data_IF_914655658454
#
_entry.id   IF_914655658454
#
_cell.length_a   1.000
_cell.length_b   1.000
_cell.length_c   1.000
_cell.angle_alpha   90.00
_cell.angle_beta   90.00
_cell.angle_gamma   90.00
#
_symmetry.space_group_name_H-M   'P 1'
#
loop_
_entity.id
_entity.type
_entity.pdbx_description
1 polymer ?
#
# COMPACT_ATOMS: atom_id res chain seq x y z
N UNK A 1 16.69 -2.90 -29.20
CA UNK A 1 15.82 -3.35 -28.04
C UNK A 1 16.11 -4.76 -27.72
N UNK A 2 16.89 -5.30 -26.40
CA UNK A 2 16.92 -6.75 -26.60
C UNK A 2 15.91 -7.31 -25.57
N UNK A 3 15.23 -8.09 -26.50
CA UNK A 3 14.28 -8.87 -25.76
C UNK A 3 14.90 -9.68 -24.70
N UNK A 4 15.19 -9.54 -23.72
CA UNK A 4 15.26 -10.67 -22.62
C UNK A 4 14.09 -11.70 -22.69
N UNK A 5 14.62 -13.08 -23.19
CA UNK A 5 13.93 -13.59 -22.65
C UNK A 5 13.47 -14.04 -21.36
N UNK A 6 12.00 -14.16 -21.20
CA UNK A 6 11.94 -14.41 -19.80
C UNK A 6 12.11 -15.73 -19.48
N UNK A 7 13.11 -15.64 -18.48
CA UNK A 7 14.15 -16.93 -17.74
C UNK A 7 12.89 -18.28 -16.80
N UNK A 8 11.81 -17.00 -16.48
CA UNK A 8 10.58 -17.89 -15.37
C UNK A 8 9.32 -17.31 -16.18
N UNK A 9 8.40 -17.77 -16.59
CA UNK A 9 7.11 -17.21 -16.92
C UNK A 9 6.60 -17.26 -15.36
N UNK A 10 6.81 -17.45 -14.18
CA UNK A 10 5.66 -18.12 -12.92
C UNK A 10 5.75 -16.39 -12.51
N UNK A 11 6.32 -15.02 -12.07
CA UNK A 11 5.53 -13.84 -12.11
C UNK A 11 5.49 -13.21 -12.71
N UNK A 12 4.91 -13.11 -14.18
CA UNK A 12 4.04 -13.09 -15.05
C UNK A 12 2.52 -13.81 -14.75
N UNK A 13 2.65 -14.64 -14.59
CA UNK A 13 1.28 -15.48 -14.75
C UNK A 13 0.44 -15.30 -12.45
N UNK A 14 1.44 -14.81 -11.64
CA UNK A 14 1.26 -14.33 -10.79
C UNK A 14 1.00 -13.07 -10.76
N UNK A 15 1.35 -12.08 -11.44
CA UNK A 15 0.72 -10.94 -11.78
C UNK A 15 -0.19 -10.77 -12.32
N UNK A 16 -0.44 -11.30 -13.70
CA UNK A 16 -1.71 -11.47 -14.00
C UNK A 16 -3.15 -11.84 -13.22
N UNK A 17 -2.99 -12.84 -11.92
CA UNK A 17 -3.55 -13.21 -11.34
C UNK A 17 -4.03 -12.24 -10.00
N UNK A 18 -2.80 -11.55 -9.80
CA UNK A 18 -2.91 -10.33 -8.95
C UNK A 18 -3.69 -9.29 -9.35
N UNK A 19 -3.44 -8.75 -10.83
CA UNK A 19 -4.31 -7.61 -11.27
C UNK A 19 -6.04 -8.60 -11.46
N UNK A 20 -6.27 -9.89 -11.78
CA UNK A 20 -7.62 -9.71 -11.90
C UNK A 20 -8.42 -10.14 -10.45
N UNK A 21 -7.30 -10.46 -9.41
CA UNK A 21 -8.03 -10.54 -8.31
C UNK A 21 -8.13 -8.96 -7.14
N UNK A 22 -7.11 -8.05 -7.55
CA UNK A 22 -7.50 -6.99 -7.42
C UNK A 22 -8.95 -6.17 -8.13
N UNK A 23 -8.89 -6.39 -9.28
CA UNK A 23 -10.40 -5.97 -10.19
C UNK A 23 -11.02 -6.28 -9.56
N UNK A 24 -10.85 -7.87 -9.46
CA UNK A 24 -12.48 -8.62 -8.89
C UNK A 24 -13.07 -8.08 -7.84
N UNK A 25 -11.45 -8.15 -6.53
CA UNK A 25 -12.15 -7.26 -5.38
C UNK A 25 -12.52 -6.03 -5.45
N UNK A 26 -12.34 -5.18 -6.22
CA UNK A 26 -12.34 -3.70 -6.33
C UNK A 26 -13.78 -3.31 -6.99
N UNK A 27 -14.33 -4.53 -8.03
CA UNK A 27 -15.18 -4.72 -8.37
C UNK A 27 -16.48 -4.68 -7.29
N UNK A 28 -16.38 -5.84 -6.53
CA UNK A 28 -17.46 -6.35 -5.28
C UNK A 28 -17.55 -5.55 -4.48
N UNK A 29 -16.44 -4.29 -4.13
CA UNK A 29 -15.85 -3.94 -3.03
C UNK A 29 -17.34 -2.43 -3.75
N UNK A 30 -16.94 -2.02 -4.88
CA UNK A 30 -18.07 -1.24 -5.37
C UNK A 30 -19.32 -1.46 -5.71
N UNK A 31 -20.06 -3.01 -5.85
CA UNK A 31 -21.38 -3.25 -6.04
C UNK A 31 -21.59 -3.19 -4.63
N UNK A 32 -21.18 -4.24 -4.34
CA UNK A 32 -21.67 -4.60 -2.83
C UNK A 32 -20.92 -4.34 -1.50
N UNK A 33 -20.85 -3.17 -0.86
CA UNK A 33 -20.67 -2.25 -0.24
C UNK A 33 -20.73 -1.92 1.19
N UNK A 34 -21.70 -3.06 1.69
CA UNK A 34 -22.36 -3.44 2.98
C UNK A 34 -21.58 -4.40 3.72
N UNK A 35 -20.68 -4.72 3.54
CA UNK A 35 -19.25 -5.09 4.21
C UNK A 35 -18.29 -4.44 4.93
N UNK A 36 -18.37 -2.88 4.35
CA UNK A 36 -16.98 -1.91 4.73
C UNK A 36 -18.06 -1.15 5.22
N UNK A 37 -16.78 -0.59 5.96
CA UNK A 37 -16.87 0.74 7.24
C UNK A 37 -17.69 1.58 7.07
N UNK A 38 -19.14 2.00 7.06
CA UNK A 38 -19.41 3.14 6.57
C UNK A 38 -19.18 4.43 7.33
N UNK A 39 -18.33 4.71 8.12
CA UNK A 39 -17.70 5.99 8.14
C UNK A 39 -16.17 5.92 7.08
N UNK A 40 -15.98 5.42 6.47
CA UNK A 40 -14.58 4.60 5.19
C UNK A 40 -15.23 5.72 3.89
N UNK A 41 -14.42 6.47 3.52
CA UNK A 41 -14.83 6.82 1.89
C UNK A 41 -14.61 5.85 1.32
N UNK A 42 -15.28 5.41 0.34
CA UNK A 42 -15.13 4.61 -0.77
C UNK A 42 -13.63 4.57 -1.61
N UNK A 43 -13.46 5.74 -1.94
CA UNK A 43 -12.09 5.94 -2.80
C UNK A 43 -10.76 5.42 -1.68
N UNK A 44 -11.02 5.92 -0.49
CA UNK A 44 -10.36 4.92 0.58
C UNK A 44 -9.74 3.56 0.69
N UNK A 45 -11.14 2.53 0.56
CA UNK A 45 -11.13 1.53 0.68
C UNK A 45 -10.90 1.16 -0.86
N UNK A 46 -10.73 1.54 -1.55
CA UNK A 46 -10.62 0.90 -3.10
C UNK A 46 -8.86 1.06 -3.51
N UNK A 47 -8.13 1.60 -2.26
CA UNK A 47 -6.38 1.42 -2.21
C UNK A 47 -6.08 0.05 -2.15
N UNK A 48 -7.06 -0.25 -1.35
CA UNK A 48 -6.60 -1.98 -0.98
C UNK A 48 -6.80 -2.91 -2.20
N UNK A 49 -7.51 -3.19 -3.51
CA UNK A 49 -7.79 -3.27 -4.51
C UNK A 49 -6.51 -3.21 -5.37
N UNK A 50 -6.91 -1.83 -5.19
CA UNK A 50 -5.89 -0.68 -6.22
C UNK A 50 -3.60 -1.47 -5.70
N UNK A 51 -3.81 -1.54 -5.00
CA UNK A 51 -2.61 -2.22 -4.26
C UNK A 51 -2.79 -3.77 -4.58
N UNK A 52 -3.13 -4.63 -5.31
CA UNK A 52 -3.41 -5.25 -5.71
C UNK A 52 -2.76 -5.70 -6.99
N UNK A 53 -3.97 -4.54 -7.96
CA UNK A 53 -3.17 -4.56 -9.63
C UNK A 53 -2.19 -3.91 -8.97
N UNK A 54 -1.57 -2.87 -8.75
CA UNK A 54 0.22 -1.89 -8.55
C UNK A 54 0.94 -3.46 -8.71
N UNK A 55 0.46 -4.28 -7.77
CA UNK A 55 1.74 -5.57 -7.35
C UNK A 55 1.30 -6.58 -7.96
N UNK A 56 0.97 -6.57 -9.10
CA UNK A 56 0.41 -7.43 -10.28
C UNK A 56 1.34 -7.03 -11.50
N UNK A 57 0.41 -5.41 -11.97
CA UNK A 57 1.80 -4.44 -12.69
C UNK A 57 3.62 -5.41 -12.55
N UNK A 58 3.69 -4.99 -10.92
CA UNK A 58 5.28 -4.89 -10.69
C UNK A 58 5.66 -6.23 -10.89
N UNK A 59 4.72 -7.21 -10.67
CA UNK A 59 5.47 -8.49 -11.08
C UNK A 59 5.56 -8.95 -12.38
N UNK A 60 4.63 -8.33 -13.11
CA UNK A 60 4.99 -8.58 -14.95
C UNK A 60 6.00 -7.75 -15.23
N UNK A 61 6.13 -6.29 -14.58
CA UNK A 61 7.05 -5.61 -15.07
C UNK A 61 8.42 -6.25 -14.80
N UNK A 62 8.68 -7.27 -13.75
CA UNK A 62 9.66 -7.98 -12.99
C UNK A 62 10.08 -8.78 -14.31
N UNK A 63 9.25 -10.08 -15.09
CA UNK A 63 9.37 -10.64 -15.59
C UNK A 63 9.56 -10.10 -17.42
N UNK A 64 9.44 -8.45 -17.36
CA UNK A 64 9.81 -7.87 -18.34
C UNK A 64 10.97 -7.40 -18.38
N UNK A 65 11.79 -7.49 -17.44
CA UNK A 65 13.15 -6.50 -17.09
C UNK A 65 13.00 -5.20 -16.97
N UNK A 66 11.83 -4.52 -16.85
CA UNK A 66 11.89 -3.52 -16.70
C UNK A 66 11.48 -2.56 -15.47
N UNK A 67 13.12 -1.77 -15.47
CA UNK A 67 13.52 -1.29 -13.97
C UNK A 67 13.07 -0.04 -14.12
N UNK A 68 12.81 0.72 -15.10
CA UNK A 68 11.65 1.80 -14.67
C UNK A 68 10.18 1.62 -14.26
N UNK A 69 9.63 0.49 -15.03
CA UNK A 69 8.40 0.41 -14.51
C UNK A 69 8.03 0.20 -13.24
N UNK A 70 9.34 -0.88 -12.51
CA UNK A 70 9.52 -1.86 -11.13
C UNK A 70 9.69 -0.17 -10.32
N UNK A 71 10.83 0.86 -10.92
CA UNK A 71 10.37 1.87 -9.94
C UNK A 71 9.58 2.62 -9.73
N UNK A 72 8.94 3.18 -10.34
CA UNK A 72 7.37 3.46 -10.13
C UNK A 72 6.52 2.72 -9.74
N UNK A 73 6.15 1.46 -10.14
CA UNK A 73 4.88 0.74 -9.41
C UNK A 73 5.72 0.61 -7.90
N UNK A 74 6.73 0.31 -7.45
CA UNK A 74 7.17 0.36 -5.90
C UNK A 74 6.51 1.10 -5.42
N UNK A 75 6.70 2.61 -5.73
CA UNK A 75 6.69 3.56 -5.44
C UNK A 75 5.20 3.88 -5.17
N UNK A 76 4.50 3.85 -5.96
CA UNK A 76 3.26 3.55 -6.27
C UNK A 76 2.22 2.67 -5.22
N UNK A 77 2.62 1.61 -4.71
CA UNK A 77 2.34 0.18 -4.18
C UNK A 77 2.62 0.99 -2.28
N UNK A 78 4.29 1.48 -2.52
CA UNK A 78 4.38 1.77 -1.26
C UNK A 78 3.44 3.37 -0.40
N UNK A 79 3.24 4.12 -1.28
CA UNK A 79 2.17 5.15 -1.15
C UNK A 79 0.94 5.03 -1.00
N UNK A 80 0.29 3.99 -1.57
CA UNK A 80 -0.83 3.25 -1.47
C UNK A 80 -1.10 2.49 0.17
N UNK A 81 -0.16 1.68 0.41
CA UNK A 81 -0.18 1.51 1.22
C UNK A 81 0.31 2.03 2.87
N UNK A 82 0.84 3.03 2.56
CA UNK A 82 0.89 4.44 3.50
C UNK A 82 -0.20 5.18 3.06
N UNK A 83 -1.00 5.20 2.19
CA UNK A 83 -2.25 6.11 2.90
C UNK A 83 -2.74 5.46 3.57
N UNK A 84 -3.57 3.90 3.06
CA UNK A 84 -4.53 3.51 3.68
C UNK A 84 -4.21 2.52 4.98
N UNK A 85 -2.70 2.93 5.72
CA UNK A 85 -2.38 2.22 6.59
C UNK A 85 -2.57 3.55 7.89
N UNK A 86 -1.89 4.72 7.03
CA UNK A 86 -2.50 6.18 7.80
C UNK A 86 -3.88 6.67 8.04
N UNK A 87 -4.55 6.29 7.17
CA UNK A 87 -6.10 6.23 7.03
C UNK A 87 -6.65 5.38 8.34
N UNK A 88 -6.72 3.70 8.39
CA UNK A 88 -7.15 2.96 9.47
C UNK A 88 -6.01 3.32 10.38
N UNK A 89 -5.14 4.10 10.87
CA UNK A 89 -4.66 4.96 11.97
C UNK A 89 -5.32 5.63 12.72
N UNK A 90 -5.69 6.81 11.99
CA UNK A 90 -6.20 7.67 12.02
C UNK A 90 -7.25 8.19 11.84
N UNK A 91 -8.59 7.25 11.48
CA UNK A 91 -9.83 7.25 11.38
C UNK A 91 -11.02 6.45 11.77
N UNK A 92 -10.36 5.24 12.58
CA UNK A 92 -10.91 3.88 13.11
C UNK A 92 -11.45 4.15 14.21
N UNK A 93 -12.60 4.78 14.38
CA UNK A 93 -13.26 5.28 15.73
C UNK A 93 -13.06 4.14 16.42
N UNK A 94 -13.67 3.43 16.31
CA UNK A 94 -14.58 1.78 16.76
C UNK A 94 -13.43 0.49 16.75
N UNK A 95 -11.83 0.74 16.85
CA UNK A 95 -11.18 -0.32 17.02
C UNK A 95 -11.53 -0.48 18.72
N UNK A 96 -12.15 -1.66 19.25
CA UNK A 96 -12.04 -2.60 20.11
C UNK A 96 -10.53 -2.94 20.25
N UNK A 97 -9.80 -2.19 21.21
CA UNK A 97 -8.48 -2.76 21.12
C UNK A 97 -8.86 -3.87 22.14
N UNK A 98 -9.04 -4.98 21.52
CA UNK A 98 -9.19 -6.06 22.08
C UNK A 98 -7.68 -6.40 21.36
N UNK A 99 -6.42 -6.87 22.05
CA UNK A 99 -5.49 -7.45 21.08
C UNK A 99 -5.63 -9.08 21.81
N UNK A 100 -6.09 -9.60 20.60
CA UNK A 100 -6.19 -11.18 20.30
C UNK A 100 -5.24 -11.60 19.98
N UNK A 101 -4.00 -12.03 20.45
CA UNK A 101 -2.90 -13.04 20.51
C UNK A 101 -3.36 -14.00 19.80
N UNK A 102 -3.79 -14.11 17.98
CA UNK A 102 -4.10 -15.52 17.54
C UNK A 102 -2.77 -16.15 17.06
N UNK A 103 -2.86 -17.33 17.43
CA UNK A 103 -2.12 -18.22 16.22
C UNK A 103 -3.13 -18.96 15.57
N UNK A 104 -2.35 -18.56 13.94
CA UNK A 104 -3.32 -19.57 13.23
C UNK A 104 -5.13 -19.08 13.41
N UNK A 105 -5.62 -18.06 13.92
CA UNK A 105 -7.07 -17.58 13.92
C UNK A 105 -7.11 -18.18 14.94
N UNK A 106 -6.63 -18.47 15.70
CA UNK A 106 -7.63 -18.89 17.35
C UNK A 106 -7.17 -17.93 18.17
N UNK A 107 -8.29 -16.94 19.24
CA UNK A 107 -7.67 -16.25 20.05
C UNK A 107 -7.39 -16.93 21.18
N UNK A 108 -6.41 -16.73 21.86
CA UNK A 108 -5.66 -17.36 22.95
C UNK A 108 -5.74 -16.57 24.03
N UNK A 109 -5.18 -15.28 24.15
CA UNK A 109 -5.59 -13.92 25.04
C UNK A 109 -6.06 -12.92 24.83
N UNK A 110 -7.68 -12.48 25.18
CA UNK A 110 -7.57 -10.87 24.84
C UNK A 110 -7.52 -10.06 26.13
N UNK A 111 -6.84 -8.90 25.56
CA UNK A 111 -6.21 -8.54 26.77
C UNK A 111 -6.91 -7.28 26.10
N UNK A 112 -7.39 -6.32 27.19
CA UNK A 112 -8.40 -5.09 26.81
C UNK A 112 -7.58 -4.09 27.46
N UNK A 113 -6.76 -3.46 26.36
CA UNK A 113 -6.01 -1.93 26.78
C UNK A 113 -7.00 -1.39 26.78
N UNK A 114 -7.15 0.20 27.38
CA UNK A 114 -7.07 1.19 27.83
C UNK A 114 -7.51 2.29 26.19
N UNK A 115 -8.94 2.23 25.27
CA UNK A 115 -9.04 2.76 24.09
C UNK A 115 -8.26 4.05 23.73
N UNK A 116 -7.81 4.95 24.72
CA UNK A 116 -6.60 6.23 24.51
C UNK A 116 -5.10 6.00 24.75
N UNK A 117 -4.46 4.94 25.38
CA UNK A 117 -3.39 4.02 24.73
C UNK A 117 -3.19 3.70 23.45
N UNK A 118 -4.12 2.88 23.25
CA UNK A 118 -4.05 2.16 22.21
C UNK A 118 -3.92 2.76 20.88
N UNK A 119 -4.65 4.12 21.00
CA UNK A 119 -4.95 5.35 19.95
C UNK A 119 -3.61 5.96 19.65
N UNK A 120 -2.77 6.30 20.96
CA UNK A 120 -1.67 7.10 21.27
C UNK A 120 -0.44 5.63 20.23
N UNK A 121 -0.83 4.84 21.16
CA UNK A 121 0.37 3.75 20.53
C UNK A 121 0.60 3.63 18.73
N UNK A 122 -0.77 3.67 18.57
CA UNK A 122 -0.54 3.73 16.95
C UNK A 122 -0.69 4.72 15.85
N UNK A 123 -0.82 5.82 16.48
CA UNK A 123 -0.58 6.87 16.15
C UNK A 123 0.83 7.12 15.91
N UNK A 124 1.35 6.92 17.08
CA UNK A 124 3.25 7.50 17.01
C UNK A 124 3.59 6.63 16.11
N UNK A 125 3.30 4.86 16.32
CA UNK A 125 3.77 3.98 14.98
C UNK A 125 4.08 4.28 13.96
N UNK A 126 2.29 4.90 13.26
CA UNK A 126 2.14 5.24 11.92
C UNK A 126 2.97 6.61 11.62
N UNK A 127 3.30 7.48 12.71
CA UNK A 127 3.96 8.62 12.34
C UNK A 127 5.63 8.24 12.26
N UNK A 128 6.08 6.94 13.03
CA UNK A 128 7.46 6.90 12.90
C UNK A 128 7.27 6.07 11.55
N UNK A 129 6.27 5.37 10.82
CA UNK A 129 6.37 4.90 9.46
C UNK A 129 6.45 5.69 8.45
N UNK A 130 5.91 6.72 8.61
CA UNK A 130 5.49 8.04 7.65
C UNK A 130 7.00 8.71 7.97
N UNK A 131 7.14 8.92 8.62
CA UNK A 131 8.59 9.69 8.98
C UNK A 131 9.95 8.61 8.36
N UNK A 132 10.12 7.08 8.26
CA UNK A 132 10.84 6.12 7.57
C UNK A 132 10.70 6.29 6.06
N UNK A 133 9.53 6.04 5.54
CA UNK A 133 9.17 6.23 3.99
C UNK A 133 9.38 7.94 3.23
N UNK A 134 8.68 9.04 4.13
CA UNK A 134 8.43 10.33 3.75
C UNK A 134 9.50 10.99 3.50
N UNK A 135 10.74 11.03 4.59
CA UNK A 135 11.83 11.77 4.70
C UNK A 135 12.54 11.27 3.35
N UNK A 136 13.06 9.99 3.43
CA UNK A 136 13.82 9.26 2.41
C UNK A 136 13.05 9.89 1.27
N UNK A 137 12.24 10.06 0.56
CA UNK A 137 11.33 10.32 0.10
C UNK A 137 11.66 11.69 -0.73
N UNK A 138 11.44 12.32 0.25
CA UNK A 138 11.13 14.01 0.34
C UNK A 138 12.85 14.55 -0.47
N UNK A 139 14.11 13.61 0.51
CA UNK A 139 15.36 13.93 0.20
C UNK A 139 15.54 13.68 -1.50
N UNK A 140 15.00 12.32 -1.62
CA UNK A 140 15.32 12.13 -3.10
C UNK A 140 14.40 12.80 -3.99
N UNK A 141 13.23 13.70 -3.88
CA UNK A 141 12.69 14.47 -4.44
C UNK A 141 13.36 15.69 -4.65
N UNK A 142 13.88 16.39 -3.49
CA UNK A 142 14.29 17.52 -3.38
C UNK A 142 15.66 17.18 -4.31
N UNK A 143 16.66 16.11 -4.28
CA UNK A 143 18.12 16.05 -4.58
C UNK A 143 17.63 16.14 -6.25
N UNK A 144 16.32 15.79 -6.59
CA UNK A 144 15.96 15.71 -8.28
C UNK A 144 15.85 16.88 -8.88
N UNK A 145 15.04 17.58 -7.98
CA UNK A 145 14.06 19.11 -8.38
C UNK A 145 15.89 20.03 -8.52
N UNK A 146 17.01 19.97 -7.11
CA UNK A 146 18.02 20.51 -7.40
C UNK A 146 19.31 20.34 -8.87
N UNK A 147 18.75 19.33 -9.11
CA UNK A 147 19.47 18.81 -10.19
C UNK A 147 19.04 18.68 -11.80
N UNK A 148 17.71 19.99 -11.70
CA UNK A 148 16.84 20.38 -12.87
C UNK A 148 18.26 21.86 -13.21
N UNK A 149 19.33 21.85 -13.65
CA UNK A 149 20.06 23.47 -13.87
C UNK A 149 18.69 24.08 -14.68
N UNK A 150 18.71 25.51 -14.01
CA UNK A 150 17.75 26.82 -14.43
C UNK A 150 17.91 26.81 -15.91
N UNK A 151 16.87 26.55 -16.85
CA UNK A 151 16.98 27.11 -18.02
C UNK A 151 16.20 27.59 -18.12
N UNK A 152 16.74 29.17 -17.37
CA UNK A 152 16.22 30.66 -17.59
C UNK A 152 17.16 31.30 -17.92
N UNK A 153 18.01 31.43 -18.85
CA UNK A 153 18.72 32.52 -19.72
C UNK A 153 17.97 32.43 -21.14
N UNK A 154 17.19 33.27 -21.51
CA UNK A 154 16.91 34.55 -22.56
C UNK A 154 16.02 35.29 -22.34
#
# INVERSE_FOLDING_TARGET
>A
MRYIAMKDPAPFFFGIFSIAVGIGVGTLMYAFPEGLNRNWPIWMAMLAPASFVLAGLHLIATGLGSFRFLRVTTSLLVLCLLATANWAALFSTDIKCSGTLSFLGVGILTSTLSNDECRDSLRVIMAGVDALVILPFMVFVWRKLQRRPDKSVK
#
